data_IF_869891098373
#
_entry.id   IF_869891098373
#
_cell.length_a   1.000
_cell.length_b   1.000
_cell.length_c   1.000
_cell.angle_alpha   90.00
_cell.angle_beta   90.00
_cell.angle_gamma   90.00
#
_symmetry.space_group_name_H-M   'P 1'
#
loop_
_entity.id
_entity.type
_entity.pdbx_description
1 polymer ?
#
# COMPACT_ATOMS: atom_id res chain seq x y z
N UNK A 1 -13.33 -26.74 -59.35
CA UNK A 1 -12.94 -25.79 -59.52
C UNK A 1 -13.72 -24.44 -59.15
N UNK A 2 -13.22 -23.16 -58.39
CA UNK A 2 -13.69 -22.31 -57.88
C UNK A 2 -13.72 -22.55 -56.12
N UNK A 3 -13.06 -21.70 -55.78
CA UNK A 3 -12.93 -21.02 -54.58
C UNK A 3 -13.95 -20.50 -53.49
N UNK A 4 -14.23 -21.11 -52.25
CA UNK A 4 -15.01 -19.88 -51.30
C UNK A 4 -13.83 -20.16 -50.44
N UNK A 5 -13.01 -18.81 -50.23
CA UNK A 5 -12.22 -18.93 -49.08
C UNK A 5 -13.52 -18.10 -47.76
N UNK A 6 -13.58 -18.80 -46.54
CA UNK A 6 -14.46 -18.20 -45.91
C UNK A 6 -13.09 -17.64 -44.95
N UNK A 7 -13.51 -16.48 -45.30
CA UNK A 7 -12.93 -15.11 -45.11
C UNK A 7 -12.93 -15.28 -43.32
N UNK A 8 -12.09 -16.04 -42.48
CA UNK A 8 -12.68 -15.98 -40.87
C UNK A 8 -12.19 -14.58 -40.15
N UNK A 9 -13.43 -13.90 -39.99
CA UNK A 9 -12.84 -12.16 -39.57
C UNK A 9 -12.02 -12.53 -37.25
N UNK A 10 -11.03 -12.53 -37.96
CA UNK A 10 -10.54 -12.36 -36.50
C UNK A 10 -9.91 -11.43 -36.25
N UNK A 11 -10.80 -10.59 -35.82
CA UNK A 11 -10.68 -9.41 -34.58
C UNK A 11 -9.92 -9.85 -33.43
N UNK A 12 -8.23 -10.45 -33.76
CA UNK A 12 -7.91 -10.34 -32.74
C UNK A 12 -7.46 -9.13 -32.57
N UNK A 13 -7.90 -8.29 -31.58
CA UNK A 13 -7.74 -6.81 -30.78
C UNK A 13 -6.57 -7.26 -29.71
N UNK A 14 -5.24 -7.48 -30.46
CA UNK A 14 -4.35 -7.96 -29.23
C UNK A 14 -3.74 -5.93 -28.86
N UNK A 15 -4.66 -5.48 -28.27
CA UNK A 15 -4.19 -4.20 -27.32
C UNK A 15 -3.34 -4.58 -26.34
N UNK A 16 -2.25 -5.72 -26.60
CA UNK A 16 -1.05 -5.69 -26.10
C UNK A 16 0.33 -4.56 -25.63
N UNK A 17 -1.03 -3.32 -25.54
CA UNK A 17 0.34 -2.06 -25.46
C UNK A 17 0.16 -2.03 -23.45
N UNK A 18 0.94 -2.54 -23.35
CA UNK A 18 0.79 -2.80 -21.44
C UNK A 18 1.98 -3.03 -21.61
N UNK A 19 3.03 -2.75 -21.87
CA UNK A 19 4.29 -3.05 -21.48
C UNK A 19 4.91 -1.62 -20.62
N UNK A 20 4.92 -1.38 -19.37
CA UNK A 20 6.35 -1.09 -18.49
C UNK A 20 5.67 -1.48 -17.11
N UNK A 21 5.97 -2.30 -16.74
CA UNK A 21 6.20 -3.03 -15.43
C UNK A 21 7.51 -1.94 -14.66
N UNK A 22 8.21 -1.46 -15.56
CA UNK A 22 9.28 -0.44 -15.23
C UNK A 22 9.05 0.79 -14.48
N UNK A 23 7.36 1.39 -14.53
CA UNK A 23 6.92 2.21 -13.94
C UNK A 23 6.08 1.99 -12.85
N UNK A 24 6.08 1.08 -11.52
CA UNK A 24 5.92 1.03 -10.18
C UNK A 24 6.42 0.77 -8.91
N UNK A 25 6.12 1.10 -8.42
CA UNK A 25 6.71 1.84 -6.69
C UNK A 25 6.89 0.16 -6.14
N UNK A 26 5.58 -0.30 -5.83
CA UNK A 26 4.76 -1.52 -5.15
C UNK A 26 5.46 -2.42 -6.27
N UNK A 27 6.20 -3.24 -5.83
CA UNK A 27 6.38 -4.47 -6.58
C UNK A 27 5.47 -5.96 -6.41
N UNK A 28 5.36 -6.16 -5.51
CA UNK A 28 4.45 -6.82 -4.54
C UNK A 28 4.13 -6.96 -3.44
N UNK A 29 2.94 -7.23 -2.75
CA UNK A 29 3.02 -7.70 -1.16
C UNK A 29 2.31 -9.14 -0.96
N UNK A 30 3.19 -9.45 0.12
CA UNK A 30 3.08 -10.72 0.61
C UNK A 30 2.12 -11.09 1.71
N UNK A 31 1.69 -11.96 1.83
CA UNK A 31 1.04 -12.09 3.11
C UNK A 31 0.86 -13.92 3.25
N UNK A 32 1.19 -14.08 5.02
CA UNK A 32 1.81 -15.45 5.09
C UNK A 32 1.44 -15.44 6.40
N UNK A 33 0.07 -16.71 6.37
CA UNK A 33 -0.03 -16.53 7.43
C UNK A 33 0.27 -17.59 8.71
N UNK A 34 0.24 -17.89 9.67
CA UNK A 34 0.98 -18.75 10.68
C UNK A 34 0.80 -20.15 10.60
N UNK A 35 0.89 -21.19 11.00
CA UNK A 35 0.40 -22.56 10.69
C UNK A 35 -0.96 -22.76 11.70
N UNK A 36 -0.96 -21.93 13.13
CA UNK A 36 -2.18 -21.79 13.49
C UNK A 36 -3.44 -20.85 13.27
N UNK A 37 -2.83 -19.52 12.44
CA UNK A 37 -3.61 -18.57 12.17
C UNK A 37 -3.59 -17.56 13.23
N UNK A 38 -3.22 -17.75 14.36
CA UNK A 38 -2.76 -17.24 15.57
C UNK A 38 -2.18 -15.57 15.14
N UNK A 39 -1.29 -15.91 14.27
CA UNK A 39 -0.61 -14.42 13.29
C UNK A 39 -0.62 -14.34 11.88
N UNK A 40 -0.65 -13.33 11.81
CA UNK A 40 -1.05 -13.09 9.93
C UNK A 40 0.26 -12.09 9.84
N UNK A 41 1.21 -12.22 8.94
CA UNK A 41 2.16 -11.36 8.15
C UNK A 41 1.42 -10.81 6.94
N UNK A 42 1.61 -9.15 6.87
CA UNK A 42 1.74 -9.10 5.66
C UNK A 42 2.66 -7.78 5.47
N UNK A 43 3.00 -7.76 4.21
CA UNK A 43 4.01 -6.77 3.93
C UNK A 43 4.09 -6.38 2.37
N UNK A 44 4.27 -4.89 1.91
CA UNK A 44 4.47 -4.46 0.84
C UNK A 44 5.73 -4.61 0.55
N UNK A 45 6.78 -5.34 -0.77
CA UNK A 45 7.64 -4.97 -0.80
C UNK A 45 8.33 -4.10 -2.28
N UNK A 46 9.28 -3.40 -2.03
CA UNK A 46 9.13 -1.92 -3.38
C UNK A 46 9.91 -2.82 -4.34
N UNK A 47 9.78 -2.15 -5.57
CA UNK A 47 10.60 -2.15 -6.44
C UNK A 47 11.98 -2.54 -6.15
N UNK A 48 13.27 -3.03 -6.81
CA UNK A 48 14.50 -2.50 -6.47
C UNK A 48 15.20 -0.98 -6.82
N UNK A 49 13.98 0.00 -7.59
CA UNK A 49 14.66 1.03 -7.29
C UNK A 49 14.57 2.09 -6.22
N UNK A 50 13.61 1.37 -5.28
CA UNK A 50 13.75 2.04 -3.81
C UNK A 50 15.13 1.39 -2.81
N UNK A 51 16.05 2.13 -2.67
CA UNK A 51 17.54 1.83 -2.28
C UNK A 51 17.77 1.96 -0.78
N UNK A 52 16.55 2.07 -0.14
CA UNK A 52 16.50 2.68 1.18
C UNK A 52 17.58 1.68 2.46
N UNK A 53 18.47 2.00 3.16
CA UNK A 53 19.11 1.49 4.02
C UNK A 53 18.11 1.23 5.72
N UNK A 54 16.93 1.90 5.72
CA UNK A 54 16.00 1.86 6.90
C UNK A 54 15.65 0.34 7.09
N UNK A 55 15.97 0.91 8.29
CA UNK A 55 15.30 -0.91 9.09
C UNK A 55 15.19 -0.67 10.69
N UNK A 56 14.39 -1.60 10.93
CA UNK A 56 13.49 -1.81 12.68
C UNK A 56 12.50 -2.21 12.68
N UNK A 57 11.95 -2.21 13.79
CA UNK A 57 10.36 -2.25 13.81
C UNK A 57 10.15 -2.25 15.29
N UNK A 58 8.72 -2.37 15.96
CA UNK A 58 7.92 -1.95 16.38
C UNK A 58 6.87 -2.53 17.03
N UNK A 59 6.96 -2.79 18.19
CA UNK A 59 5.91 -4.08 19.16
C UNK A 59 4.96 -3.02 19.11
N UNK A 60 3.83 -3.83 18.71
CA UNK A 60 1.83 -3.09 19.24
C UNK A 60 1.67 -3.94 20.02
N UNK A 61 2.33 -3.61 21.41
CA UNK A 61 1.93 -3.83 22.83
C UNK A 61 1.23 -5.62 22.85
N UNK A 62 1.66 -6.51 22.61
CA UNK A 62 1.13 -7.59 22.59
C UNK A 62 0.46 -8.47 21.44
N UNK A 63 -0.23 -7.42 20.40
CA UNK A 63 -0.88 -7.36 18.91
C UNK A 63 0.07 -7.84 17.34
N UNK A 64 1.51 -7.97 17.99
CA UNK A 64 2.48 -8.41 16.91
C UNK A 64 3.35 -7.11 16.79
N UNK A 65 3.65 -7.15 15.83
CA UNK A 65 4.92 -5.92 15.49
C UNK A 65 5.27 -5.35 14.25
N UNK A 66 5.05 -4.17 13.98
CA UNK A 66 5.68 -3.89 12.65
C UNK A 66 6.93 -3.68 12.19
N UNK A 67 7.30 -4.07 11.17
CA UNK A 67 8.42 -4.57 10.65
C UNK A 67 8.94 -3.47 8.99
N UNK A 68 10.29 -2.96 9.50
CA UNK A 68 10.94 -2.56 7.92
C UNK A 68 11.93 -2.86 7.82
N UNK A 69 12.31 -3.76 6.19
CA UNK A 69 13.41 -4.24 6.41
C UNK A 69 14.08 -3.62 4.97
N UNK A 70 15.78 -3.59 5.61
CA UNK A 70 16.38 -2.14 4.58
C UNK A 70 16.43 -3.18 3.06
N UNK A 71 16.65 -2.39 1.94
CA UNK A 71 16.70 -2.95 0.60
C UNK A 71 18.45 -3.61 0.87
N UNK A 72 18.13 -4.62 -0.08
CA UNK A 72 19.91 -5.47 -0.03
C UNK A 72 19.47 -5.89 -1.56
N UNK A 73 21.12 -6.57 -2.61
CA UNK A 73 20.82 -7.02 -3.52
C UNK A 73 20.68 -8.03 -3.55
N UNK A 74 19.72 -8.96 -2.39
CA UNK A 74 19.08 -10.40 -2.08
C UNK A 74 17.82 -10.47 -1.56
N UNK A 75 17.31 -8.87 -1.19
CA UNK A 75 15.96 -8.32 -1.07
C UNK A 75 15.29 -7.37 -1.11
N UNK A 76 14.19 -6.73 -1.18
CA UNK A 76 13.85 -5.64 -1.71
C UNK A 76 13.72 -4.96 -0.54
N UNK A 77 13.52 -3.60 -0.82
CA UNK A 77 12.96 -2.57 0.46
C UNK A 77 11.80 -3.14 0.98
N UNK A 78 11.01 -3.51 2.13
CA UNK A 78 10.11 -3.97 2.39
C UNK A 78 9.45 -3.84 4.17
N UNK A 79 8.14 -3.03 4.20
CA UNK A 79 7.94 -2.60 4.96
C UNK A 79 6.61 -3.67 5.13
N UNK A 80 5.97 -4.39 6.30
CA UNK A 80 5.06 -4.48 7.07
C UNK A 80 4.67 -5.21 8.05
N UNK A 81 4.14 -5.97 8.75
CA UNK A 81 3.35 -6.07 9.94
C UNK A 81 3.00 -7.79 10.47
N UNK A 82 3.21 -8.08 11.28
CA UNK A 82 2.98 -9.29 12.14
C UNK A 82 1.95 -8.67 12.81
N UNK A 83 0.44 -9.50 12.63
CA UNK A 83 -0.41 -9.17 13.62
C UNK A 83 -0.99 -10.04 14.18
N UNK A 84 -1.07 -10.41 15.52
CA UNK A 84 -2.11 -11.08 16.35
C UNK A 84 -3.50 -11.20 16.37
N UNK A 85 -4.41 -12.18 15.75
CA UNK A 85 -5.66 -12.02 15.20
C UNK A 85 -6.18 -12.28 16.47
N UNK A 86 -5.54 -11.54 17.61
CA UNK A 86 -6.92 -12.09 18.86
C UNK A 86 -7.11 -10.33 18.85
N UNK A 87 -6.52 -9.39 18.41
CA UNK A 87 -7.10 -8.19 18.69
C UNK A 87 -7.86 -7.72 17.78
N UNK A 88 -8.66 -8.28 16.99
CA UNK A 88 -9.79 -8.79 16.58
C UNK A 88 -11.12 -8.61 17.51
N UNK A 89 -10.48 -9.22 18.37
CA UNK A 89 -11.34 -10.34 19.66
C UNK A 89 -11.21 -9.04 20.70
N UNK A 90 -10.52 -7.95 20.71
CA UNK A 90 -10.30 -7.32 22.18
C UNK A 90 -11.00 -6.18 22.48
N UNK A 91 -11.65 -5.95 23.69
CA UNK A 91 -12.07 -4.28 23.81
C UNK A 91 -11.82 -3.46 24.47
N UNK A 92 -10.58 -4.03 24.97
CA UNK A 92 -9.90 -2.91 26.00
C UNK A 92 -8.65 -1.66 24.67
N UNK A 93 -8.76 -1.73 23.48
CA UNK A 93 -8.28 -0.64 22.70
C UNK A 93 -9.00 1.09 23.05
N UNK A 94 -9.26 1.58 23.46
CA UNK A 94 -9.69 3.05 23.98
C UNK A 94 -9.03 4.26 23.56
N UNK A 95 -8.94 4.59 22.16
CA UNK A 95 -9.49 5.43 21.41
C UNK A 95 -9.46 5.79 20.20
N UNK A 96 -10.48 4.54 19.86
CA UNK A 96 -10.79 4.61 18.48
C UNK A 96 -11.24 6.01 17.71
N UNK A 97 -10.21 6.40 16.85
CA UNK A 97 -10.79 7.82 16.13
C UNK A 97 -11.35 6.75 14.73
N UNK A 98 -12.53 6.80 14.15
CA UNK A 98 -13.10 5.93 13.45
C UNK A 98 -12.41 7.32 11.78
N UNK A 99 -11.78 6.55 11.05
CA UNK A 99 -11.45 7.42 9.64
C UNK A 99 -11.83 6.65 8.29
N UNK A 100 -12.05 7.16 7.37
CA UNK A 100 -12.23 6.78 6.05
C UNK A 100 -11.02 7.22 5.05
N UNK A 101 -10.27 7.84 5.68
CA UNK A 101 -8.90 8.28 4.68
C UNK A 101 -7.58 8.15 5.71
N UNK A 102 -6.65 8.39 4.53
CA UNK A 102 -5.22 8.32 4.64
C UNK A 102 -4.47 8.93 5.57
N UNK A 103 -3.33 9.48 6.25
CA UNK A 103 -3.09 10.15 7.09
C UNK A 103 -3.15 11.68 6.43
N UNK A 104 -2.79 11.63 5.02
CA UNK A 104 -2.65 12.95 4.29
C UNK A 104 -3.83 13.56 4.07
N UNK A 105 -5.36 13.00 4.64
CA UNK A 105 -6.83 13.39 4.29
C UNK A 105 -7.36 13.19 3.27
N UNK A 106 -7.29 11.83 2.46
CA UNK A 106 -7.58 11.53 0.96
C UNK A 106 -8.09 10.26 1.31
N UNK A 107 -9.30 9.85 0.39
CA UNK A 107 -9.66 8.65 0.85
C UNK A 107 -9.26 7.21 0.84
N UNK A 108 -8.97 6.30 1.28
CA UNK A 108 -8.28 5.12 1.33
C UNK A 108 -9.01 4.42 0.28
N UNK A 109 -10.11 4.50 -0.05
CA UNK A 109 -10.91 3.66 -1.22
C UNK A 109 -11.93 2.38 -0.74
N UNK A 110 -11.82 2.19 0.79
CA UNK A 110 -12.10 1.43 0.77
C UNK A 110 -13.64 1.81 1.77
N UNK A 111 -15.03 1.51 1.63
CA UNK A 111 -16.19 1.58 1.64
C UNK A 111 -16.90 1.64 3.06
N UNK A 112 -16.17 2.38 4.13
CA UNK A 112 -16.19 1.93 5.28
C UNK A 112 -15.12 2.90 6.47
N UNK A 113 -15.48 3.02 7.66
CA UNK A 113 -14.89 4.09 8.40
C UNK A 113 -13.54 2.65 8.74
N UNK A 114 -12.49 2.59 9.13
CA UNK A 114 -11.25 1.83 9.67
C UNK A 114 -10.73 2.86 10.72
N UNK A 115 -10.19 1.84 12.45
CA UNK A 115 -10.00 2.84 13.13
C UNK A 115 -8.56 2.97 12.78
N UNK A 116 -8.02 4.31 13.19
CA UNK A 116 -6.44 5.02 12.78
C UNK A 116 -5.55 4.58 14.21
N UNK A 117 -4.75 3.74 14.45
CA UNK A 117 -3.94 3.76 15.66
C UNK A 117 -2.19 4.02 15.59
N UNK A 118 -2.36 4.82 16.14
CA UNK A 118 -0.35 5.32 16.31
C UNK A 118 0.24 5.88 17.65
N UNK A 119 1.28 5.99 17.55
CA UNK A 119 2.33 6.72 18.77
C UNK A 119 1.71 7.82 19.42
N UNK A 120 1.28 8.09 20.35
CA UNK A 120 1.71 9.47 20.94
C UNK A 120 2.90 10.48 20.16
N UNK A 121 3.93 9.88 20.32
CA UNK A 121 4.98 10.60 19.71
C UNK A 121 5.25 9.62 18.31
N UNK A 122 6.23 10.61 17.66
CA UNK A 122 6.68 9.90 16.39
C UNK A 122 7.37 8.63 16.68
N UNK A 123 7.79 7.70 15.76
CA UNK A 123 8.93 6.62 16.47
C UNK A 123 10.74 7.06 15.99
N UNK A 124 10.22 8.20 15.25
CA UNK A 124 12.02 9.31 15.00
C UNK A 124 11.30 10.44 14.13
N UNK A 125 12.37 10.99 14.33
CA UNK A 125 12.51 12.47 13.70
C UNK A 125 12.13 12.45 11.93
N UNK A 126 12.58 11.28 11.33
CA UNK A 126 12.52 10.26 9.75
C UNK A 126 11.13 9.83 9.74
N UNK A 127 10.51 8.69 10.19
CA UNK A 127 9.78 7.94 10.04
C UNK A 127 8.91 7.85 11.24
N UNK A 128 7.62 7.36 11.03
CA UNK A 128 6.18 6.91 12.08
C UNK A 128 5.34 5.94 11.02
N UNK A 129 4.99 5.07 11.86
CA UNK A 129 3.70 4.65 11.19
C UNK A 129 2.47 4.60 12.17
N UNK A 130 1.28 3.90 11.00
CA UNK A 130 -0.36 3.94 11.73
C UNK A 130 -0.36 2.93 11.27
N UNK A 131 -1.34 2.33 12.46
CA UNK A 131 -2.29 1.23 11.60
C UNK A 131 -3.70 1.36 11.84
N UNK A 132 -4.33 0.70 10.66
CA UNK A 132 -5.67 1.21 10.79
C UNK A 132 -6.38 -0.66 10.91
N UNK A 133 -7.36 -0.44 12.00
CA UNK A 133 -8.25 -1.61 11.78
C UNK A 133 -9.84 -1.44 11.83
N UNK A 134 -10.11 -2.87 11.46
CA UNK A 134 -11.71 -2.89 11.29
C UNK A 134 -12.17 -3.41 12.36
N UNK A 135 -12.30 -2.77 13.33
CA UNK A 135 -13.59 -2.77 14.60
C UNK A 135 -14.93 -3.46 14.49
N UNK A 136 -16.04 -3.22 13.51
CA UNK A 136 -16.87 -3.55 13.53
C UNK A 136 -17.30 -5.10 12.67
N UNK A 137 -16.47 -4.68 11.62
CA UNK A 137 -16.17 -6.44 10.97
C UNK A 137 -15.12 -7.49 11.35
N UNK A 138 -14.07 -7.13 11.83
CA UNK A 138 -12.98 -8.07 11.60
C UNK A 138 -12.25 -8.00 10.23
N UNK A 139 -12.70 -6.97 9.16
CA UNK A 139 -12.39 -7.83 7.99
C UNK A 139 -11.23 -6.77 7.44
N UNK A 140 -11.17 -5.67 7.55
CA UNK A 140 -9.83 -4.92 7.40
C UNK A 140 -8.16 -4.69 8.06
N UNK A 141 -6.94 -4.90 7.98
CA UNK A 141 -6.35 -4.67 8.38
C UNK A 141 -5.21 -3.80 7.33
N UNK A 142 -4.70 -2.87 7.99
CA UNK A 142 -4.00 -1.73 7.39
C UNK A 142 -2.73 -0.71 8.32
N UNK A 143 -2.02 -0.88 7.26
CA UNK A 143 -0.55 0.29 8.18
C UNK A 143 -0.28 1.28 6.71
N UNK A 144 -0.02 2.25 7.49
CA UNK A 144 0.67 3.52 6.80
C UNK A 144 2.09 4.04 7.07
N UNK A 145 3.04 3.60 6.46
CA UNK A 145 4.67 3.98 6.99
C UNK A 145 4.52 5.92 6.41
N UNK A 146 4.91 6.58 7.28
CA UNK A 146 5.40 7.95 6.99
C UNK A 146 6.36 8.39 7.09
N UNK A 147 7.53 9.25 6.40
CA UNK A 147 8.46 9.86 5.91
C UNK A 147 8.76 11.15 5.94
N UNK A 148 8.98 11.60 6.72
CA UNK A 148 9.22 13.23 7.65
C UNK A 148 9.61 13.70 5.95
N UNK A 149 11.14 12.98 5.33
CA UNK A 149 11.61 14.15 4.38
C UNK A 149 10.69 13.73 2.97
N UNK A 150 9.61 12.90 2.83
CA UNK A 150 8.57 13.08 1.98
C UNK A 150 7.69 14.24 1.80
N UNK A 151 8.44 15.55 1.46
CA UNK A 151 7.60 16.37 1.41
C UNK A 151 7.29 17.05 0.06
N UNK A 152 6.40 18.36 -0.07
CA UNK A 152 6.01 18.68 -1.43
C UNK A 152 6.96 18.37 -2.46
N UNK A 153 8.28 18.76 -2.31
CA UNK A 153 9.37 18.69 -3.55
C UNK A 153 9.04 16.97 -3.89
N UNK A 154 8.70 16.14 -3.12
CA UNK A 154 9.13 14.71 -3.91
C UNK A 154 7.42 14.10 -4.63
N UNK A 155 6.30 14.78 -3.38
CA UNK A 155 5.02 13.86 -3.79
C UNK A 155 4.17 15.21 -3.53
N UNK A 156 3.42 15.66 -4.66
CA UNK A 156 2.10 16.72 -4.10
C UNK A 156 1.49 16.72 -2.96
N UNK A 157 1.28 18.46 -2.62
CA UNK A 157 0.34 18.15 -1.20
C UNK A 157 -0.94 17.74 -1.38
N UNK A 158 -1.23 16.30 -0.47
CA UNK A 158 -2.78 15.78 -0.66
C UNK A 158 -3.11 14.98 -2.00
N UNK A 159 -2.28 14.66 -2.89
CA UNK A 159 -2.34 13.55 -3.88
C UNK A 159 -2.26 11.86 -2.94
N UNK A 160 -2.76 11.30 -3.64
CA UNK A 160 -2.86 9.94 -3.75
C UNK A 160 -2.97 9.16 -4.84
N UNK A 161 -1.69 8.21 -4.59
CA UNK A 161 -1.49 7.00 -5.93
C UNK A 161 -2.12 5.64 -5.83
N UNK A 162 -3.07 5.29 -5.66
CA UNK A 162 -3.59 3.93 -5.21
C UNK A 162 -3.23 2.88 -5.69
N UNK A 163 -3.40 1.74 -5.96
CA UNK A 163 -3.08 0.17 -6.42
C UNK A 163 -3.75 -0.53 -5.86
N UNK A 164 -4.54 -1.18 -7.39
CA UNK A 164 -5.45 -2.20 -5.97
C UNK A 164 -4.44 -3.40 -6.38
N UNK A 165 -4.27 -4.74 -5.83
CA UNK A 165 -3.37 -6.05 -5.67
C UNK A 165 -4.41 -7.06 -5.99
N UNK A 166 -5.38 -6.81 -5.60
CA UNK A 166 -6.11 -8.31 -5.58
C UNK A 166 -8.10 -7.60 -5.30
N UNK A 167 -8.63 -8.33 -6.24
CA UNK A 167 -9.63 -7.80 -6.10
C UNK A 167 -10.62 -9.49 -5.44
N UNK A 168 -11.48 -9.28 -4.78
CA UNK A 168 -12.54 -10.45 -4.09
C UNK A 168 -13.21 -11.33 -5.21
N UNK A 169 -13.83 -12.06 -5.09
CA UNK A 169 -15.29 -12.60 -5.96
C UNK A 169 -16.26 -11.81 -6.71
N UNK A 170 -16.43 -10.61 -5.84
CA UNK A 170 -17.26 -9.78 -6.37
C UNK A 170 -17.23 -7.97 -6.69
N UNK A 171 -15.12 -8.39 -7.34
CA UNK A 171 -14.89 -7.19 -7.60
C UNK A 171 -14.62 -6.22 -6.73
N UNK A 172 -14.81 -6.28 -5.11
CA UNK A 172 -14.11 -5.12 -4.91
C UNK A 172 -12.94 -5.47 -4.30
N UNK A 173 -11.69 -4.38 -4.01
CA UNK A 173 -10.65 -4.16 -3.67
C UNK A 173 -10.40 -5.23 -2.55
N UNK A 174 -9.63 -6.29 -2.67
CA UNK A 174 -9.46 -7.14 -0.98
C UNK A 174 -8.16 -6.74 -0.70
N UNK A 175 -6.98 -5.85 -1.50
CA UNK A 175 -5.62 -5.38 -1.06
C UNK A 175 -5.25 -4.21 -2.06
N UNK A 176 -5.14 -3.36 -1.21
CA UNK A 176 -4.88 -2.06 -1.61
C UNK A 176 -3.73 -1.12 -0.90
N UNK A 177 -2.68 -0.76 -2.22
CA UNK A 177 -1.67 -0.26 -2.15
C UNK A 177 -1.28 1.18 -2.46
N UNK A 178 -0.58 2.19 -1.71
CA UNK A 178 -1.15 3.74 -1.77
C UNK A 178 0.11 4.38 -1.35
N UNK A 179 0.69 5.36 -2.69
CA UNK A 179 1.51 6.37 -2.26
C UNK A 179 0.90 7.41 -2.20
N UNK A 180 1.39 8.49 -1.29
CA UNK A 180 0.51 9.68 -0.66
C UNK A 180 1.44 10.17 0.03
N UNK A 181 0.97 11.90 -0.68
CA UNK A 181 1.94 13.03 -0.45
C UNK A 181 1.79 13.55 1.07
N UNK A 182 2.09 15.00 0.99
CA UNK A 182 2.12 15.35 2.38
C UNK A 182 0.64 15.91 2.48
N UNK A 183 0.20 16.34 3.67
CA UNK A 183 -0.53 17.36 4.55
C UNK A 183 -0.03 18.64 5.07
N UNK A 184 -0.53 19.91 4.67
CA UNK A 184 -0.32 21.11 5.31
C UNK A 184 -1.32 21.39 6.35
N UNK A 185 -0.83 22.16 7.35
CA UNK A 185 -1.63 23.09 8.33
C UNK A 185 -2.38 24.28 7.14
N UNK A 186 -3.20 25.24 7.75
CA UNK A 186 -3.89 26.42 7.10
C UNK A 186 -2.50 27.50 6.99
N UNK A 187 -1.76 27.11 7.66
CA UNK A 187 -0.70 28.76 7.74
C UNK A 187 0.44 27.92 6.99
N UNK A 188 -0.01 27.01 5.68
CA UNK A 188 1.13 25.88 4.84
C UNK A 188 2.37 25.45 5.77
N UNK A 189 2.19 25.20 6.72
CA UNK A 189 3.39 24.50 7.48
C UNK A 189 3.13 22.89 7.08
N UNK A 190 4.59 22.11 7.55
CA UNK A 190 3.67 20.51 7.42
C UNK A 190 3.24 20.22 8.59
N UNK A 191 1.85 19.73 8.23
CA UNK A 191 1.13 19.09 9.19
C UNK A 191 1.16 17.07 9.25
N UNK A 192 1.64 16.64 8.14
CA UNK A 192 1.99 15.32 8.16
C UNK A 192 2.61 15.29 6.63
N UNK A 193 3.56 14.12 7.13
CA UNK A 193 4.87 14.07 5.94
C UNK A 193 3.87 12.89 4.75
N UNK A 194 4.67 12.99 4.24
CA UNK A 194 3.87 11.89 2.74
C UNK A 194 4.54 10.41 2.85
N UNK A 195 3.71 9.42 2.30
CA UNK A 195 4.23 8.20 3.19
C UNK A 195 3.77 6.60 1.71
N UNK A 196 3.74 5.76 2.15
CA UNK A 196 3.26 4.31 1.85
C UNK A 196 2.00 3.59 2.64
N UNK A 197 0.97 3.52 2.67
CA UNK A 197 0.00 2.71 2.87
C UNK A 197 -0.22 0.94 2.20
N UNK A 198 -0.70 0.27 2.78
CA UNK A 198 -1.24 -0.83 2.60
C UNK A 198 -2.44 -1.43 3.69
N UNK A 199 -3.39 -1.67 2.71
CA UNK A 199 -4.67 -2.61 3.32
C UNK A 199 -5.17 -4.07 2.78
N UNK A 200 -5.40 -4.55 4.04
CA UNK A 200 -5.86 -5.54 2.85
C UNK A 200 -7.32 -6.24 4.15
N UNK A 201 -7.62 -6.74 3.37
CA UNK A 201 -8.86 -7.40 4.15
C UNK A 201 -8.66 -9.27 4.15
N UNK A 202 -8.17 -9.20 5.66
CA UNK A 202 -7.68 -10.55 6.20
C UNK A 202 -8.44 -11.74 6.41
N UNK A 203 -9.62 -10.96 6.18
CA UNK A 203 -11.31 -12.06 6.70
C UNK A 203 -11.35 -12.68 4.97
N UNK A 204 -11.45 -12.20 4.06
CA UNK A 204 -11.50 -12.11 2.86
C UNK A 204 -10.53 -13.13 2.01
N UNK A 205 -9.27 -12.58 2.39
CA UNK A 205 -8.05 -13.41 1.91
C UNK A 205 -8.03 -15.19 2.67
N UNK A 206 -8.84 -15.19 3.87
CA UNK A 206 -8.28 -16.28 4.42
C UNK A 206 -9.16 -17.35 3.71
N UNK A 207 -10.84 -16.60 3.29
CA UNK A 207 -11.87 -17.34 3.29
C UNK A 207 -12.14 -18.02 1.42
N UNK A 208 -11.83 -16.67 0.56
CA UNK A 208 -11.32 -16.73 -0.55
C UNK A 208 -10.36 -17.58 -1.35
N UNK A 209 -9.07 -17.62 -0.57
CA UNK A 209 -8.27 -17.75 -1.49
C UNK A 209 -7.21 -19.40 -1.07
N UNK A 210 -8.24 -19.86 -0.46
CA UNK A 210 -7.70 -21.08 0.69
C UNK A 210 -5.88 -21.02 0.41
N UNK A 211 -6.09 -19.87 1.67
CA UNK A 211 -4.58 -19.53 1.79
C UNK A 211 -3.97 -20.65 2.29
N UNK A 212 -2.54 -21.44 2.35
CA UNK A 212 -2.24 -22.37 3.42
C UNK A 212 -1.38 -22.21 4.52
N UNK A 213 -1.97 -22.03 5.36
CA UNK A 213 -0.85 -21.49 6.83
C UNK A 213 0.22 -22.44 6.89
N UNK A 214 1.30 -21.27 6.69
CA UNK A 214 2.56 -21.53 6.36
C UNK A 214 2.94 -20.76 5.24
N UNK A 215 2.09 -20.89 4.55
CA UNK A 215 2.44 -20.79 3.13
C UNK A 215 2.41 -18.97 2.69
N UNK A 216 3.59 -18.43 2.29
CA UNK A 216 3.37 -17.24 1.80
C UNK A 216 2.96 -17.03 0.28
N UNK A 217 1.68 -16.14 0.39
CA UNK A 217 1.32 -15.92 -1.31
C UNK A 217 1.72 -14.35 -1.53
N UNK A 218 1.88 -14.19 -2.67
CA UNK A 218 2.67 -13.15 -3.28
C UNK A 218 1.48 -12.64 -4.49
N UNK A 219 0.64 -11.63 -4.16
CA UNK A 219 0.42 -10.38 -4.70
C UNK A 219 1.07 -9.55 -5.87
N UNK A 220 0.16 -9.45 -6.71
CA UNK A 220 0.75 -8.16 -8.18
C UNK A 220 -0.07 -6.63 -8.55
N UNK A 221 0.35 -5.99 -8.32
CA UNK A 221 -0.19 -4.90 -8.97
C UNK A 221 -1.31 -5.01 -9.68
N UNK A 222 -2.62 -4.69 -9.91
CA UNK A 222 -3.43 -4.05 -11.32
C UNK A 222 -2.77 -3.45 -12.21
N UNK A 223 -2.94 -3.63 -13.91
CA UNK A 223 -2.40 -2.51 -14.22
C UNK A 223 -3.10 -1.02 -14.11
N UNK A 224 -4.04 -0.53 -13.76
CA UNK A 224 -4.62 0.16 -13.57
C UNK A 224 -3.99 0.83 -11.73
N UNK A 225 -4.12 1.96 -12.04
CA UNK A 225 -3.94 3.21 -10.37
C UNK A 225 -4.44 4.29 -10.55
N UNK A 226 -5.23 4.83 -9.49
CA UNK A 226 -6.39 5.61 -9.55
C UNK A 226 -5.33 6.52 -8.61
N UNK A 227 -6.16 8.11 -9.04
CA UNK A 227 -5.22 9.35 -8.62
C UNK A 227 -6.24 10.16 -7.91
N UNK A 228 -5.99 10.23 -6.64
CA UNK A 228 -7.33 11.07 -6.09
C UNK A 228 -6.48 12.12 -5.36
N UNK A 229 -7.37 13.18 -5.36
CA UNK A 229 -6.69 14.53 -4.06
C UNK A 229 -6.64 15.56 -5.42
N UNK A 230 -5.76 16.66 -4.33
CA UNK A 230 -5.58 18.12 -5.70
C UNK A 230 -4.95 17.61 -6.85
N UNK A 231 -5.13 18.32 -7.44
CA UNK A 231 -4.31 17.99 -9.06
C UNK A 231 -4.98 16.75 -9.36
N UNK A 232 -4.86 16.23 -9.34
CA UNK A 232 -5.65 15.23 -9.99
C UNK A 232 -5.59 14.59 -11.26
N UNK A 233 -6.41 15.18 -11.89
CA UNK A 233 -6.50 15.63 -13.48
C UNK A 233 -5.47 15.96 -13.95
N UNK A 234 -4.30 16.23 -13.52
CA UNK A 234 -2.97 16.19 -14.46
C UNK A 234 -2.46 14.95 -14.42
N UNK A 235 -2.42 13.96 -13.44
CA UNK A 235 -2.12 13.14 -13.65
C UNK A 235 -2.73 11.41 -13.76
N UNK A 236 -3.80 11.41 -13.91
CA UNK A 236 -4.68 11.22 -14.59
C UNK A 236 -4.96 10.56 -15.96
N UNK A 237 -4.28 9.43 -16.11
CA UNK A 237 -4.36 9.23 -17.96
C UNK A 237 -2.93 9.85 -18.21
N UNK A 238 -2.32 10.70 -17.40
CA UNK A 238 -1.06 10.68 -18.15
C UNK A 238 0.07 10.43 -17.67
N UNK A 239 0.33 8.65 -18.45
CA UNK A 239 1.68 7.87 -17.79
C UNK A 239 3.12 8.89 -17.45
N UNK A 240 3.24 10.23 -18.68
CA UNK A 240 4.85 10.58 -18.30
C UNK A 240 4.89 11.66 -16.67
N UNK A 241 3.60 12.12 -16.37
CA UNK A 241 3.53 12.50 -15.50
C UNK A 241 3.43 11.80 -14.67
N UNK A 242 3.11 10.32 -14.29
CA UNK A 242 2.64 9.10 -13.25
C UNK A 242 4.32 9.03 -13.29
N UNK A 243 5.17 8.60 -14.36
CA UNK A 243 6.66 8.60 -14.40
C UNK A 243 7.42 9.41 -13.48
N UNK A 244 7.12 11.00 -13.75
CA UNK A 244 7.87 12.18 -13.18
C UNK A 244 7.62 11.28 -11.76
N UNK A 245 6.32 11.52 -11.20
CA UNK A 245 6.06 11.12 -9.90
C UNK A 245 6.71 10.69 -9.41
N UNK A 246 6.73 9.37 -9.61
CA UNK A 246 7.26 8.09 -9.46
C UNK A 246 9.09 8.23 -9.23
N UNK A 247 9.52 9.25 -10.58
CA UNK A 247 11.17 9.22 -10.18
C UNK A 247 11.38 10.50 -9.64
N UNK A 248 10.25 11.39 -8.74
CA UNK A 248 10.63 12.01 -7.45
C UNK A 248 10.57 11.28 -6.44
N UNK A 249 9.30 10.42 -6.36
CA UNK A 249 9.38 9.54 -5.00
C UNK A 249 10.30 8.57 -4.88
N UNK A 250 10.51 8.20 -5.89
CA UNK A 250 12.21 7.03 -5.73
C UNK A 250 13.48 8.00 -5.39
N UNK A 251 13.60 9.14 -5.74
CA UNK A 251 14.70 10.17 -5.23
C UNK A 251 14.40 10.39 -3.99
N UNK A 252 13.42 10.41 -3.37
CA UNK A 252 13.00 11.32 -2.01
C UNK A 252 13.73 10.37 -1.31
N UNK A 253 13.26 8.63 -1.26
CA UNK A 253 13.69 7.63 -0.75
C UNK A 253 15.10 7.44 -0.84
N UNK A 254 15.88 7.07 -1.41
CA UNK A 254 17.10 6.76 -1.83
C UNK A 254 17.80 8.02 -1.56
N UNK A 255 17.23 9.53 -1.56
CA UNK A 255 17.92 10.56 -1.10
C UNK A 255 18.34 10.11 0.92
N UNK A 256 17.70 9.56 1.18
CA UNK A 256 18.04 9.08 3.10
C UNK A 256 19.09 8.15 2.69
N UNK A 257 19.83 7.40 2.34
CA UNK A 257 21.44 7.34 1.73
C UNK A 257 22.46 8.28 2.49
N UNK A 258 22.58 8.58 4.06
CA UNK A 258 23.57 9.11 4.14
C UNK A 258 24.10 8.32 5.24
N UNK A 259 25.91 7.95 5.37
CA UNK A 259 26.34 7.45 6.32
C UNK A 259 26.61 7.68 7.72
#
# INVERSE_FOLDING_TARGET
MKKSVLATLGIALVFASGCNSQNRIIDHVNFTPSENLEVVRVSVAFTGKIQSDLAGGFPLKGYGYIFVNPFTPAQPFEVGFDLDTSIVNDQDYIRLQPTTVLPNGVPIGIDRALVEVHGAKPISDKFDLYAYLDVLKAEWLGVASIFSFLTDKYFPVGLSVNEVLLRDKEQNPAIIGSVFGPALNSDGTLARAGGVALFANVRKLIEEHTLKAGVTTTFYPEKQVTVSGPNATRYRGNAKALEQLQRNFVSGLNGQLIY
#
